data_IF_917765706165
#
_entry.id   IF_917765706165
#
_cell.length_a   1.000
_cell.length_b   1.000
_cell.length_c   1.000
_cell.angle_alpha   90.00
_cell.angle_beta   90.00
_cell.angle_gamma   90.00
#
_symmetry.space_group_name_H-M   'P 1'
#
loop_
_entity.id
_entity.type
_entity.pdbx_description
1 polymer ?
#
# COMPACT_ATOMS: atom_id res chain seq x y z
N UNK A 1 -17.39 -5.41 21.88
CA UNK A 1 -16.30 -5.76 20.98
C UNK A 1 -16.94 -5.61 19.74
N UNK A 2 -16.42 -4.28 19.27
CA UNK A 2 -17.14 -4.46 17.77
C UNK A 2 -15.98 -4.98 16.82
N UNK A 3 -16.45 -5.80 16.36
CA UNK A 3 -15.91 -6.87 15.59
C UNK A 3 -15.39 -5.85 14.22
N UNK A 4 -14.22 -5.36 13.72
CA UNK A 4 -14.14 -4.85 12.86
C UNK A 4 -14.01 -5.85 11.93
N UNK A 5 -14.64 -5.82 10.81
CA UNK A 5 -15.09 -6.38 9.51
C UNK A 5 -13.89 -5.98 8.50
N UNK A 6 -12.94 -5.43 8.82
CA UNK A 6 -11.98 -4.80 7.83
C UNK A 6 -10.84 -5.86 7.67
N UNK A 7 -10.40 -6.80 8.08
CA UNK A 7 -9.57 -8.08 8.20
C UNK A 7 -10.41 -9.01 7.26
N UNK A 8 -11.59 -9.09 7.48
CA UNK A 8 -12.72 -9.93 6.59
C UNK A 8 -12.76 -9.27 5.15
N UNK A 9 -12.88 -8.44 4.76
CA UNK A 9 -12.96 -7.36 3.80
C UNK A 9 -11.36 -7.89 3.09
N UNK A 10 -10.66 -7.59 3.34
CA UNK A 10 -8.68 -7.51 2.77
C UNK A 10 -8.96 -8.97 2.46
N UNK A 11 -9.12 -10.02 3.26
CA UNK A 11 -9.09 -11.33 2.86
C UNK A 11 -9.46 -11.64 1.24
N UNK A 12 -10.88 -10.89 0.93
CA UNK A 12 -11.49 -11.15 0.05
C UNK A 12 -11.50 -10.40 -1.09
N UNK A 13 -11.29 -9.07 -0.59
CA UNK A 13 -10.56 -7.77 -1.79
C UNK A 13 -9.13 -7.65 -2.56
N UNK A 14 -8.34 -7.90 -1.83
CA UNK A 14 -7.00 -8.15 -2.29
C UNK A 14 -6.41 -9.11 -2.76
N UNK A 15 -6.57 -10.38 -2.28
CA UNK A 15 -6.22 -11.77 -3.62
C UNK A 15 -6.63 -11.31 -4.94
N UNK A 16 -7.75 -11.12 -5.45
CA UNK A 16 -8.10 -10.27 -7.04
C UNK A 16 -7.09 -9.42 -7.13
N UNK A 17 -6.98 -8.75 -6.33
CA UNK A 17 -6.15 -7.46 -7.20
C UNK A 17 -4.90 -7.59 -7.11
N UNK A 18 -4.35 -8.70 -5.89
CA UNK A 18 -2.87 -9.31 -6.26
C UNK A 18 -2.67 -9.95 -7.25
N UNK A 19 -3.54 -11.03 -7.96
CA UNK A 19 -3.35 -11.66 -8.67
C UNK A 19 -3.77 -11.17 -10.41
N UNK A 20 -4.27 -9.79 -10.39
CA UNK A 20 -4.03 -9.01 -11.59
C UNK A 20 -2.92 -8.67 -11.61
N UNK A 21 -2.46 -7.85 -10.49
CA UNK A 21 -1.19 -7.18 -10.39
C UNK A 21 -0.27 -8.71 -10.92
N UNK A 22 -0.27 -9.53 -10.25
CA UNK A 22 0.75 -10.53 -11.11
C UNK A 22 0.34 -11.01 -12.22
N UNK A 23 -0.47 -11.19 -13.21
CA UNK A 23 -0.70 -10.98 -14.38
C UNK A 23 -0.21 -10.49 -15.42
N UNK A 24 -0.33 -8.80 -14.65
CA UNK A 24 -0.13 -7.63 -15.58
C UNK A 24 1.34 -7.52 -15.66
N UNK A 25 2.04 -7.79 -14.60
CA UNK A 25 3.54 -7.86 -14.40
C UNK A 25 3.70 -9.00 -14.98
N UNK A 26 3.69 -10.46 -15.25
CA UNK A 26 4.02 -11.45 -15.87
C UNK A 26 3.77 -11.92 -17.47
N UNK A 27 2.42 -11.26 -17.84
CA UNK A 27 2.09 -11.13 -19.65
C UNK A 27 1.38 -9.47 -19.54
N UNK A 28 2.35 -8.67 -19.64
CA UNK A 28 1.95 -7.11 -20.05
C UNK A 28 1.30 -7.03 -20.91
N UNK A 29 0.17 -6.28 -20.88
CA UNK A 29 -0.72 -6.19 -22.22
C UNK A 29 -1.46 -4.87 -21.70
N UNK A 30 -1.76 -4.01 -23.04
CA UNK A 30 -2.30 -2.84 -22.37
C UNK A 30 -3.83 -2.61 -21.75
N UNK A 31 -4.26 -4.32 -22.21
CA UNK A 31 -5.82 -4.22 -21.43
C UNK A 31 -5.58 -4.53 -20.36
N UNK A 32 -5.04 -5.46 -19.66
CA UNK A 32 -4.25 -6.10 -18.13
C UNK A 32 -4.24 -4.86 -17.67
N UNK A 33 -3.00 -4.12 -18.43
CA UNK A 33 -2.80 -3.08 -17.21
C UNK A 33 -3.48 -1.77 -17.17
N UNK A 34 -4.92 -1.44 -17.91
CA UNK A 34 -5.94 -0.87 -17.94
C UNK A 34 -6.99 -1.43 -16.89
N UNK A 35 -7.29 -2.61 -16.52
CA UNK A 35 -8.19 -3.43 -16.03
C UNK A 35 -7.05 -2.90 -14.82
N UNK A 36 -6.57 -3.80 -14.34
CA UNK A 36 -6.01 -3.62 -13.21
C UNK A 36 -6.09 -1.68 -12.70
N UNK A 37 -5.50 -1.02 -13.55
CA UNK A 37 -5.79 0.57 -13.11
C UNK A 37 -7.04 1.00 -12.87
N UNK A 38 -8.08 0.62 -13.28
CA UNK A 38 -9.49 0.23 -13.11
C UNK A 38 -9.94 -0.35 -11.80
N UNK A 39 -9.53 -1.43 -11.73
CA UNK A 39 -9.95 -2.30 -10.36
C UNK A 39 -9.04 -1.39 -9.55
N UNK A 40 -7.83 -1.04 -9.34
CA UNK A 40 -7.52 -0.11 -7.98
C UNK A 40 -8.24 0.95 -7.75
N UNK A 41 -8.54 1.93 -8.71
CA UNK A 41 -9.66 3.21 -8.54
C UNK A 41 -10.86 2.33 -7.89
N UNK A 42 -11.68 1.67 -8.56
CA UNK A 42 -12.85 1.14 -7.85
C UNK A 42 -12.43 0.72 -6.11
N UNK A 43 -11.54 -0.38 -6.17
CA UNK A 43 -11.58 -0.32 -5.06
C UNK A 43 -10.90 0.38 -4.36
N UNK A 44 -9.64 1.16 -4.29
CA UNK A 44 -9.44 2.26 -3.02
C UNK A 44 -11.16 2.90 -2.89
N UNK A 45 -11.91 3.42 -3.81
CA UNK A 45 -12.98 4.35 -3.48
C UNK A 45 -13.54 3.27 -2.58
N UNK A 46 -14.29 2.45 -2.73
CA UNK A 46 -14.43 1.59 -1.73
C UNK A 46 -13.95 1.49 -0.18
N UNK A 47 -12.67 1.32 -0.17
CA UNK A 47 -11.74 1.33 0.74
C UNK A 47 -12.27 2.42 1.55
N UNK A 48 -11.93 3.31 1.11
CA UNK A 48 -12.07 5.04 1.29
C UNK A 48 -14.03 4.77 2.03
N UNK A 49 -14.29 4.68 1.17
CA UNK A 49 -16.63 4.90 1.69
C UNK A 49 -16.26 4.26 2.87
N UNK A 50 -15.96 2.38 2.91
CA UNK A 50 -15.99 2.12 4.26
C UNK A 50 -14.88 2.97 5.56
N UNK A 51 -13.99 3.50 5.65
CA UNK A 51 -13.30 3.98 5.98
C UNK A 51 -14.03 5.37 7.08
N UNK A 52 -14.65 5.95 6.01
CA UNK A 52 -15.55 7.34 6.19
C UNK A 52 -16.76 7.03 7.14
N UNK A 53 -17.65 5.49 6.55
CA UNK A 53 -18.52 4.96 7.21
C UNK A 53 -18.30 4.17 8.56
N UNK A 54 -17.28 3.76 8.86
CA UNK A 54 -17.05 3.14 9.94
C UNK A 54 -15.57 3.09 10.51
N UNK A 55 -15.41 4.71 10.95
CA UNK A 55 -13.87 5.48 11.68
C UNK A 55 -13.59 4.59 12.69
N UNK A 56 -14.45 4.37 13.65
CA UNK A 56 -13.68 3.07 14.89
C UNK A 56 -13.24 1.54 14.57
N UNK A 57 -13.22 1.41 13.18
CA UNK A 57 -12.57 0.35 12.35
C UNK A 57 -11.09 0.44 12.51
N UNK A 58 -10.36 1.83 12.61
CA UNK A 58 -8.85 2.07 12.96
C UNK A 58 -8.35 2.48 14.49
N UNK A 59 -7.45 1.85 14.87
CA UNK A 59 -6.99 2.06 15.94
C UNK A 59 -6.69 3.09 16.74
N UNK A 60 -6.70 4.43 16.23
CA UNK A 60 -6.61 6.00 16.64
C UNK A 60 -7.19 6.75 15.65
N UNK A 61 -7.29 8.12 15.74
CA UNK A 61 -7.88 9.51 14.84
C UNK A 61 -6.31 9.51 13.66
N UNK A 62 -5.36 9.54 14.07
CA UNK A 62 -4.02 9.56 13.34
C UNK A 62 -3.63 8.31 12.22
N UNK A 63 -3.87 7.07 13.11
CA UNK A 63 -4.32 6.42 12.02
C UNK A 63 -5.29 6.32 10.95
N UNK A 64 -6.26 6.15 11.35
CA UNK A 64 -7.51 6.98 10.22
C UNK A 64 -7.26 7.95 9.27
N UNK A 65 -6.51 8.80 9.74
CA UNK A 65 -6.75 10.49 8.78
C UNK A 65 -5.12 9.95 7.62
N UNK A 66 -3.93 9.32 8.29
CA UNK A 66 -2.76 8.68 7.13
C UNK A 66 -3.57 7.87 6.46
N UNK A 67 -4.38 6.75 6.38
CA UNK A 67 -4.94 6.02 6.10
C UNK A 67 -5.45 6.44 4.77
N UNK A 68 -6.45 7.57 5.10
CA UNK A 68 -7.26 8.65 4.30
C UNK A 68 -6.65 9.35 3.46
N UNK A 69 -5.41 10.08 3.90
CA UNK A 69 -4.39 10.82 3.33
C UNK A 69 -3.90 9.34 1.90
N UNK A 70 -3.70 8.44 2.57
CA UNK A 70 -3.44 7.17 1.12
C UNK A 70 -3.72 6.82 0.29
N UNK A 71 -5.21 6.92 0.75
CA UNK A 71 -5.90 6.42 -0.52
C UNK A 71 -6.32 7.55 -1.62
N UNK A 72 -6.81 8.51 -0.83
CA UNK A 72 -6.65 10.21 -1.81
C UNK A 72 -6.01 9.94 -2.49
N UNK A 73 -4.80 9.96 -2.39
CA UNK A 73 -3.10 9.96 -2.68
C UNK A 73 -3.41 9.00 -3.74
N UNK A 74 -3.63 7.47 -3.58
CA UNK A 74 -3.71 6.62 -4.02
C UNK A 74 -4.24 6.82 -5.53
N UNK A 75 -5.55 7.28 -5.16
CA UNK A 75 -6.65 7.34 -6.34
C UNK A 75 -6.40 8.24 -7.04
N UNK A 76 -5.69 9.56 -6.44
CA UNK A 76 -5.08 10.73 -7.50
C UNK A 76 -3.66 10.13 -8.39
N UNK A 77 -3.26 9.36 -7.73
CA UNK A 77 -1.79 8.82 -8.88
C UNK A 77 -2.65 8.08 -9.76
N UNK A 78 -3.69 7.04 -9.60
CA UNK A 78 -4.16 5.88 -10.71
C UNK A 78 -5.10 6.65 -10.99
N UNK A 79 -5.90 7.51 -11.16
CA UNK A 79 -6.18 8.49 -12.34
C UNK A 79 -5.02 9.01 -13.41
N UNK A 80 -3.60 9.41 -13.59
CA UNK A 80 -2.82 9.01 -14.37
C UNK A 80 -2.64 8.32 -15.09
N UNK A 81 -2.35 6.84 -14.75
CA UNK A 81 -2.24 6.13 -16.03
C UNK A 81 -3.68 5.32 -16.34
N UNK A 82 -4.74 5.74 -16.10
CA UNK A 82 -5.93 5.47 -16.60
C UNK A 82 -6.45 7.03 -17.88
N UNK A 83 -5.92 7.97 -17.45
CA UNK A 83 -5.76 9.27 -18.68
C UNK A 83 -5.05 9.63 -19.47
N UNK A 84 -3.25 8.62 -19.42
CA UNK A 84 -2.51 8.36 -20.46
C UNK A 84 -2.68 6.60 -20.15
N UNK A 85 -2.87 6.14 -20.87
CA UNK A 85 -3.00 4.26 -21.15
C UNK A 85 -1.07 4.38 -21.09
N UNK A 86 -0.36 5.14 -22.01
CA UNK A 86 0.72 4.45 -22.08
C UNK A 86 1.27 4.07 -21.06
N UNK A 87 1.24 4.60 -19.42
CA UNK A 87 2.01 5.00 -18.34
C UNK A 87 1.17 3.65 -17.73
N UNK A 88 0.34 2.85 -17.96
CA UNK A 88 -0.58 2.13 -17.31
C UNK A 88 -0.10 1.01 -16.46
N UNK A 89 1.03 0.18 -16.83
CA UNK A 89 2.03 -0.52 -16.48
C UNK A 89 2.60 -0.05 -15.38
N UNK A 90 2.58 1.38 -14.84
CA UNK A 90 3.28 2.02 -13.62
C UNK A 90 2.14 1.83 -12.59
N UNK A 91 0.73 1.12 -13.17
CA UNK A 91 -0.35 0.97 -11.79
C UNK A 91 0.43 -0.60 -11.12
N UNK A 92 0.64 -1.27 -12.11
CA UNK A 92 1.00 -3.10 -11.73
C UNK A 92 2.46 -2.97 -10.79
N UNK A 93 3.44 -1.67 -10.77
CA UNK A 93 4.48 -1.90 -10.39
C UNK A 93 4.14 -1.11 -8.61
N UNK A 94 3.34 -0.21 -8.82
CA UNK A 94 2.71 0.41 -7.47
C UNK A 94 2.07 -0.75 -6.57
N UNK A 95 1.01 -1.34 -7.68
CA UNK A 95 0.14 -2.39 -6.46
C UNK A 95 0.73 -3.78 -6.41
N UNK A 96 2.51 -3.62 -6.66
CA UNK A 96 2.99 -5.08 -6.47
C UNK A 96 3.08 -5.05 -4.42
N UNK A 97 2.93 -3.48 -3.85
CA UNK A 97 2.89 -3.62 -2.54
C UNK A 97 1.89 -4.52 -2.01
N UNK A 98 0.65 -4.73 -2.63
CA UNK A 98 -0.78 -5.52 -2.36
C UNK A 98 0.03 -7.10 -1.60
N UNK A 99 0.87 -7.40 -2.45
CA UNK A 99 1.36 -9.10 -2.08
C UNK A 99 1.72 -8.30 -0.51
N UNK A 100 2.36 -7.31 0.22
CA UNK A 100 2.76 -7.44 1.58
C UNK A 100 1.49 -7.48 2.35
N UNK A 101 0.22 -6.76 1.96
CA UNK A 101 -0.89 -6.61 2.07
C UNK A 101 -1.55 -7.69 2.63
N UNK A 102 -1.51 -8.54 1.63
CA UNK A 102 -2.21 -9.97 1.54
C UNK A 102 -1.36 -10.90 2.10
N UNK A 103 0.17 -10.69 2.62
CA UNK A 103 0.62 -11.36 3.07
C UNK A 103 0.28 -11.45 5.41
N UNK A 104 0.18 -9.96 4.68
CA UNK A 104 -0.44 -9.33 6.49
C UNK A 104 -1.87 -10.09 6.75
N UNK A 105 -2.53 -9.87 5.71
CA UNK A 105 -4.19 -10.67 6.15
C UNK A 105 -3.77 -12.22 6.79
N UNK A 106 -3.51 -12.83 5.20
CA UNK A 106 -2.91 -14.03 6.02
C UNK A 106 -2.36 -14.66 7.44
N UNK A 107 -1.20 -13.64 7.74
CA UNK A 107 -0.65 -13.84 8.71
C UNK A 107 -1.50 -13.29 10.18
N UNK A 108 -2.98 -12.53 10.02
CA UNK A 108 -3.98 -12.17 10.87
C UNK A 108 -4.96 -13.21 11.13
N UNK A 109 -4.97 -14.02 10.11
CA UNK A 109 -6.06 -14.67 10.14
C UNK A 109 -5.25 -16.10 10.20
N UNK A 110 -4.26 -16.91 10.09
CA UNK A 110 -3.91 -17.99 10.64
C UNK A 110 -2.49 -18.16 11.80
N UNK A 111 -2.00 -16.88 11.87
CA UNK A 111 -0.80 -16.43 12.70
C UNK A 111 0.39 -17.52 12.88
N UNK A 112 0.53 -18.09 11.90
CA UNK A 112 1.87 -18.55 11.42
C UNK A 112 3.35 -18.18 11.18
N UNK A 113 4.13 -18.96 11.98
CA UNK A 113 5.59 -18.06 11.42
C UNK A 113 6.09 -18.02 10.31
N UNK A 114 5.84 -18.80 8.94
CA UNK A 114 5.77 -18.54 7.11
C UNK A 114 5.07 -17.59 7.17
N UNK A 115 3.94 -17.21 7.59
CA UNK A 115 3.22 -16.03 7.10
C UNK A 115 3.78 -14.83 7.76
N UNK A 116 4.11 -15.40 9.03
CA UNK A 116 4.91 -13.89 9.26
C UNK A 116 6.15 -13.61 8.70
N UNK A 117 6.88 -14.47 8.65
CA UNK A 117 8.15 -14.29 7.58
C UNK A 117 7.90 -13.44 6.72
N UNK A 118 7.01 -14.07 5.87
CA UNK A 118 6.45 -13.89 4.61
C UNK A 118 6.36 -11.91 4.44
N UNK A 119 5.45 -12.07 5.22
CA UNK A 119 4.90 -10.14 5.88
C UNK A 119 6.20 -9.54 6.14
N UNK A 120 7.25 -9.87 6.18
CA UNK A 120 8.56 -9.30 7.19
C UNK A 120 9.21 -8.96 5.95
N UNK A 121 9.36 -9.73 4.92
CA UNK A 121 10.06 -9.96 3.64
C UNK A 121 9.46 -9.17 2.80
N UNK A 122 8.64 -8.89 2.79
CA UNK A 122 8.12 -8.27 1.62
C UNK A 122 7.47 -7.45 2.25
N UNK A 123 7.14 -6.93 3.21
CA UNK A 123 7.57 -5.52 3.77
C UNK A 123 8.45 -4.41 3.76
N UNK A 124 10.18 -5.14 3.95
CA UNK A 124 11.09 -4.91 3.86
C UNK A 124 11.48 -4.64 2.64
N UNK A 125 11.39 -5.54 1.47
CA UNK A 125 11.46 -5.24 -0.01
C UNK A 125 10.89 -4.44 -0.73
N UNK A 126 9.25 -4.46 -0.26
CA UNK A 126 8.47 -3.56 -1.23
C UNK A 126 8.81 -1.86 -0.28
N UNK A 127 8.35 -2.14 0.64
CA UNK A 127 8.50 -0.48 1.60
C UNK A 127 9.52 0.14 1.55
N UNK A 128 10.68 -0.85 1.96
CA UNK A 128 12.17 -0.38 2.12
C UNK A 128 13.08 0.30 0.80
N UNK A 129 12.92 -0.62 -0.26
CA UNK A 129 13.61 -1.06 -1.26
C UNK A 129 12.62 -0.20 -2.43
N UNK A 130 10.93 -1.16 -2.81
CA UNK A 130 10.88 -0.97 -4.10
C UNK A 130 10.56 0.18 -4.54
N UNK A 131 9.29 0.93 -3.22
CA UNK A 131 8.75 1.93 -3.30
C UNK A 131 9.76 3.44 -3.58
N UNK A 132 10.88 3.75 -2.55
CA UNK A 132 11.75 4.51 -2.76
C UNK A 132 12.34 4.54 -4.15
N UNK A 133 12.84 3.74 -5.27
CA UNK A 133 12.61 3.14 -6.14
C UNK A 133 11.77 3.53 -7.06
N UNK A 134 10.34 3.14 -6.68
CA UNK A 134 9.07 3.81 -8.08
C UNK A 134 9.74 5.57 -7.79
N UNK A 135 9.17 6.18 -6.81
CA UNK A 135 9.61 7.81 -6.93
C UNK A 135 11.23 8.08 -8.13
N UNK A 136 11.70 7.62 -7.93
CA UNK A 136 13.37 7.87 -9.42
C UNK A 136 13.10 6.82 -10.37
N UNK A 137 11.57 6.15 -10.53
CA UNK A 137 11.58 5.58 -12.12
C UNK A 137 10.42 6.31 -12.24
N UNK A 138 9.34 6.80 -11.25
CA UNK A 138 8.65 8.10 -12.00
C UNK A 138 8.73 9.07 -12.64
N UNK A 139 9.51 9.19 -11.92
CA UNK A 139 10.89 11.06 -11.73
C UNK A 139 11.07 10.81 -13.49
N UNK A 140 12.36 9.43 -13.77
CA UNK A 140 12.75 9.38 -15.05
C UNK A 140 11.90 8.93 -16.21
N UNK A 141 10.67 8.06 -16.08
CA UNK A 141 9.75 7.59 -16.82
C UNK A 141 8.55 9.43 -17.21
N UNK A 142 8.22 9.96 -16.29
CA UNK A 142 7.39 11.25 -16.76
C UNK A 142 8.13 12.09 -17.38
N UNK A 143 9.27 12.38 -16.53
CA UNK A 143 10.34 13.22 -17.35
C UNK A 143 10.90 13.28 -19.11
N UNK A 144 10.86 11.75 -19.03
CA UNK A 144 11.42 11.19 -20.08
C UNK A 144 10.18 11.36 -21.40
N UNK A 145 9.07 11.51 -21.01
CA UNK A 145 7.78 11.57 -21.49
C UNK A 145 7.71 13.08 -22.09
N UNK A 146 8.07 13.79 -21.59
CA UNK A 146 8.30 15.95 -21.65
C UNK A 146 7.39 16.52 -20.68
N UNK A 147 6.93 16.01 -19.82
CA UNK A 147 6.06 16.34 -18.59
C UNK A 147 7.15 17.50 -17.86
N UNK A 148 6.77 18.63 -17.57
CA UNK A 148 7.50 19.64 -17.01
C UNK A 148 7.60 19.25 -15.68
N UNK A 149 8.76 19.46 -15.19
CA UNK A 149 8.74 19.43 -13.24
C UNK A 149 7.64 19.93 -13.03
N UNK A 150 6.75 20.20 -12.06
CA UNK A 150 5.65 20.91 -11.37
C UNK A 150 4.63 21.27 -12.42
N UNK A 151 4.92 20.57 -13.24
CA UNK A 151 3.21 20.36 -14.22
C UNK A 151 2.14 19.76 -13.44
N UNK A 152 0.76 19.82 -13.36
CA UNK A 152 -0.24 19.27 -12.97
C UNK A 152 0.37 17.63 -12.98
N UNK A 153 0.58 16.95 -14.37
CA UNK A 153 1.12 15.37 -14.19
C UNK A 153 2.17 15.02 -13.85
N UNK A 154 3.25 16.35 -13.90
CA UNK A 154 4.65 15.76 -12.33
C UNK A 154 3.95 15.75 -11.56
N UNK A 155 3.04 16.35 -10.90
CA UNK A 155 2.59 16.50 -9.09
C UNK A 155 1.37 15.22 -8.68
N UNK A 156 0.78 14.82 -10.04
CA UNK A 156 -0.34 13.81 -9.79
C UNK A 156 0.43 12.53 -10.29
N UNK A 157 1.47 12.15 -10.78
CA UNK A 157 2.30 11.34 -10.81
C UNK A 157 3.15 10.98 -9.54
N UNK A 158 4.75 11.55 -9.57
CA UNK A 158 6.12 11.72 -9.00
C UNK A 158 5.28 12.58 -7.70
N UNK A 159 4.67 13.30 -7.72
CA UNK A 159 4.20 14.15 -6.43
C UNK A 159 3.25 12.96 -5.34
N UNK A 160 2.43 12.39 -5.61
CA UNK A 160 1.50 11.44 -5.00
C UNK A 160 2.70 10.52 -4.91
N UNK A 161 3.57 9.87 -5.71
CA UNK A 161 4.01 8.95 -5.44
C UNK A 161 5.33 8.45 -3.97
N UNK A 162 6.42 10.41 -4.08
CA UNK A 162 6.70 11.00 -2.89
C UNK A 162 5.81 10.44 -1.78
N UNK A 163 4.86 11.43 -1.64
CA UNK A 163 3.72 11.54 -0.55
C UNK A 163 3.27 9.91 0.08
N UNK A 164 3.31 8.73 -0.81
CA UNK A 164 2.54 7.04 -0.88
C UNK A 164 4.49 6.88 -0.29
N UNK A 165 5.56 7.28 -0.67
CA UNK A 165 6.40 6.82 0.00
C UNK A 165 6.88 7.26 1.25
N UNK A 166 6.58 8.14 1.56
CA UNK A 166 7.01 8.95 3.05
C UNK A 166 5.94 8.63 3.92
N UNK A 167 4.75 8.08 3.44
CA UNK A 167 3.88 7.42 4.16
C UNK A 167 4.05 5.88 4.82
N UNK A 168 4.88 5.32 3.45
CA UNK A 168 5.29 4.33 4.04
C UNK A 168 6.28 3.62 4.95
N UNK A 169 7.40 4.88 4.98
CA UNK A 169 8.34 5.62 6.11
C UNK A 169 7.89 5.60 7.06
N UNK A 170 6.92 6.50 7.51
CA UNK A 170 6.08 6.71 8.18
C UNK A 170 5.14 6.04 9.31
N UNK A 171 4.85 4.87 8.44
CA UNK A 171 4.19 3.62 9.13
C UNK A 171 5.28 2.47 9.68
N UNK A 172 6.76 2.97 8.72
CA UNK A 172 7.52 1.83 9.02
C UNK A 172 7.59 2.45 10.38
N UNK A 173 8.32 3.14 10.88
CA UNK A 173 9.04 3.72 11.86
C UNK A 173 7.93 3.76 13.27
N UNK A 174 6.40 4.04 12.85
CA UNK A 174 5.46 3.56 13.79
C UNK A 174 5.42 1.96 14.18
N UNK A 175 5.67 1.26 13.74
CA UNK A 175 5.90 -0.62 13.72
C UNK A 175 6.77 -0.75 14.49
N UNK A 176 7.77 0.09 14.05
CA UNK A 176 9.71 -0.54 14.73
C UNK A 176 9.46 -0.07 16.22
N UNK A 177 8.91 1.73 16.16
CA UNK A 177 8.59 1.62 17.67
C UNK A 177 7.92 0.98 18.44
N UNK A 178 6.73 0.37 17.74
CA UNK A 178 5.95 -0.64 18.52
C UNK A 178 6.59 -1.80 19.12
N UNK A 179 7.16 -2.20 18.32
CA UNK A 179 8.27 -3.54 18.41
C UNK A 179 9.05 -3.32 19.26
N UNK A 180 9.67 -2.31 19.47
CA UNK A 180 10.68 -1.63 20.25
C UNK A 180 10.34 -1.91 21.95
N UNK A 181 9.04 -1.05 22.09
CA UNK A 181 8.33 -1.08 23.46
C UNK A 181 7.83 -1.99 23.44
N UNK A 182 6.79 -3.42 22.73
CA UNK A 182 6.94 -4.48 23.40
C UNK A 182 7.81 -4.81 23.72
N UNK A 183 9.00 -5.14 22.96
CA UNK A 183 10.01 -5.91 24.02
C UNK A 183 10.61 -5.71 24.99
N UNK A 184 10.63 -3.96 24.97
CA UNK A 184 11.20 -3.71 26.54
C UNK A 184 10.30 -3.92 27.28
N UNK A 185 8.47 -3.98 27.10
CA UNK A 185 7.77 -4.71 28.51
C UNK A 185 8.17 -6.02 28.62
N UNK A 186 7.93 -6.97 27.73
CA UNK A 186 8.33 -8.22 27.82
C UNK A 186 9.69 -8.50 29.10
N UNK A 187 10.94 -7.31 28.83
CA UNK A 187 11.79 -7.51 29.50
C UNK A 187 11.75 -7.20 31.02
N UNK A 188 11.26 -6.21 30.66
CA UNK A 188 10.44 -5.78 32.35
C UNK A 188 9.51 -6.45 33.17
N UNK A 189 8.30 -7.18 32.79
CA UNK A 189 7.74 -8.13 32.96
C UNK A 189 8.70 -9.37 33.64
N UNK A 190 9.39 -9.73 32.94
CA UNK A 190 10.42 -11.05 33.39
C UNK A 190 11.76 -10.47 34.69
N UNK A 191 11.98 -9.22 34.87
CA UNK A 191 12.82 -8.99 35.46
C UNK A 191 12.52 -8.58 36.89
N UNK A 192 10.61 -8.35 37.26
CA UNK A 192 9.76 -8.29 38.00
C UNK A 192 9.26 -9.80 38.79
N UNK A 193 9.40 -10.79 38.31
CA UNK A 193 9.29 -12.55 38.48
C UNK A 193 10.57 -13.13 38.40
N UNK A 194 11.47 -12.19 38.31
CA UNK A 194 12.85 -13.62 39.20
C UNK A 194 12.92 -12.92 39.98
#
# INVERSE_FOLDING_TARGET
MWYCWHPGFNLFAIPPLVLLTGWSLAKPSPAAHKALSWSVLCYTMLDTIYNLMVPECQPSRRRWASILLHHVTAAWLVCFPISYEGFAHLTAYCTAVELNTMCFAIYKAFKGPAARAAHLLTWVVLRLGWYPYLVYHFHQVVRGAGFAVGSYEYCQSVGSQVILCSLNFFWTVEVALGMMQAKQKQKDEHLHRS
#
